data_IF_832549487442
#
_entry.id   IF_832549487442
#
_cell.length_a   1.000
_cell.length_b   1.000
_cell.length_c   1.000
_cell.angle_alpha   90.00
_cell.angle_beta   90.00
_cell.angle_gamma   90.00
#
_symmetry.space_group_name_H-M   'P 1'
#
loop_
_entity.id
_entity.type
_entity.pdbx_description
1 polymer ?
#
# COMPACT_ATOMS: atom_id res chain seq x y z
N UNK A 1 -10.30 -34.90 -1.58
CA UNK A 1 -9.94 -33.03 -1.05
C UNK A 1 -10.09 -32.70 0.31
N UNK A 2 -9.43 -34.08 0.93
CA UNK A 2 -8.63 -33.50 2.38
C UNK A 2 -7.55 -33.65 2.79
N UNK A 3 -6.47 -33.59 1.76
CA UNK A 3 -5.11 -33.41 2.13
C UNK A 3 -4.71 -31.41 1.90
N UNK A 4 -5.46 -30.47 1.35
CA UNK A 4 -5.25 -29.42 1.20
C UNK A 4 -5.39 -28.57 2.57
N UNK A 5 -6.07 -28.75 3.31
CA UNK A 5 -6.54 -28.34 4.54
C UNK A 5 -5.37 -28.37 5.76
N UNK A 6 -5.16 -29.21 5.93
CA UNK A 6 -3.75 -29.84 6.63
C UNK A 6 -2.48 -29.14 6.59
N UNK A 7 -2.17 -28.52 5.60
CA UNK A 7 -1.11 -27.98 5.36
C UNK A 7 -0.80 -26.50 5.52
N UNK A 8 -2.32 -25.96 5.81
CA UNK A 8 -2.77 -24.82 6.15
C UNK A 8 -2.46 -24.11 7.65
N UNK A 9 -2.81 -25.79 8.13
CA UNK A 9 -3.09 -25.68 9.65
C UNK A 9 -1.29 -25.93 10.15
N UNK A 10 -0.82 -26.47 9.49
CA UNK A 10 1.05 -26.96 9.66
C UNK A 10 1.99 -25.30 9.88
N UNK A 11 1.30 -24.56 8.82
CA UNK A 11 1.59 -23.05 8.76
C UNK A 11 1.43 -22.15 9.70
N UNK A 12 0.34 -22.22 10.54
CA UNK A 12 -0.38 -21.94 11.40
C UNK A 12 0.80 -22.18 13.04
N UNK A 13 0.96 -23.57 13.14
CA UNK A 13 2.00 -23.75 13.52
C UNK A 13 3.18 -23.74 14.00
N UNK A 14 3.63 -23.97 12.97
CA UNK A 14 5.68 -23.15 12.82
C UNK A 14 5.22 -22.00 13.32
N UNK A 15 4.20 -21.33 12.61
CA UNK A 15 4.59 -19.67 12.38
C UNK A 15 4.36 -19.40 14.17
N UNK A 16 3.29 -19.86 14.77
CA UNK A 16 3.60 -19.91 16.44
C UNK A 16 4.39 -20.50 17.16
N UNK A 17 5.28 -21.16 16.79
CA UNK A 17 6.10 -21.63 17.23
C UNK A 17 7.64 -20.65 17.41
N UNK A 18 8.00 -20.52 16.06
CA UNK A 18 8.94 -19.23 15.19
C UNK A 18 8.37 -18.31 16.17
N UNK A 19 7.12 -17.35 16.89
CA UNK A 19 7.03 -16.46 16.86
C UNK A 19 7.24 -16.35 18.54
N UNK A 20 6.83 -17.62 19.14
CA UNK A 20 6.99 -17.83 20.10
C UNK A 20 8.39 -18.35 20.63
N UNK A 21 9.37 -18.70 19.62
CA UNK A 21 10.57 -18.40 20.19
C UNK A 21 11.64 -17.14 20.07
N UNK A 22 10.67 -16.29 18.87
CA UNK A 22 11.32 -15.05 18.52
C UNK A 22 10.47 -13.87 19.71
N UNK A 23 9.53 -14.14 20.28
CA UNK A 23 9.07 -13.69 21.63
C UNK A 23 9.73 -13.85 22.54
N UNK A 24 10.21 -15.18 22.83
CA UNK A 24 10.84 -15.78 23.98
C UNK A 24 12.48 -15.26 23.88
N UNK A 25 13.00 -14.94 22.98
CA UNK A 25 14.13 -14.06 22.60
C UNK A 25 14.29 -13.18 22.97
N UNK A 26 13.10 -12.30 22.15
CA UNK A 26 13.12 -10.53 22.41
C UNK A 26 12.56 -10.54 24.13
N UNK A 27 11.98 -10.92 24.78
CA UNK A 27 11.74 -10.85 26.18
C UNK A 27 12.60 -11.73 27.40
N UNK A 28 13.64 -11.97 27.04
CA UNK A 28 14.76 -12.29 27.94
C UNK A 28 15.95 -11.35 28.29
N UNK A 29 16.19 -10.08 27.65
CA UNK A 29 16.46 -8.62 27.60
C UNK A 29 15.75 -7.94 28.80
N UNK A 30 16.49 -7.53 29.44
CA UNK A 30 16.09 -5.69 30.13
C UNK A 30 15.34 -5.07 29.37
N UNK A 31 15.40 -4.58 28.40
CA UNK A 31 14.71 -4.21 27.07
C UNK A 31 13.00 -4.40 27.21
N UNK A 32 12.69 -5.51 27.93
CA UNK A 32 11.14 -5.80 27.82
C UNK A 32 10.26 -5.12 28.67
N UNK A 33 10.54 -4.45 29.70
CA UNK A 33 9.93 -3.76 30.41
C UNK A 33 9.29 -2.34 29.72
N UNK A 34 10.18 -1.81 28.95
CA UNK A 34 10.03 -1.07 28.10
C UNK A 34 9.20 -1.13 26.65
N UNK A 35 9.15 -2.03 26.28
CA UNK A 35 8.32 -2.93 25.00
C UNK A 35 7.17 -3.20 25.28
N UNK A 36 6.67 -3.50 27.03
CA UNK A 36 5.33 -3.39 27.51
C UNK A 36 4.51 -1.89 27.25
N UNK A 37 5.68 -1.09 27.95
CA UNK A 37 5.24 0.48 28.05
C UNK A 37 4.70 0.79 26.28
N UNK A 38 5.30 0.20 25.16
CA UNK A 38 4.45 0.45 23.92
C UNK A 38 3.05 0.39 23.63
N UNK A 39 2.83 -0.64 24.58
CA UNK A 39 1.23 -1.19 23.98
C UNK A 39 0.73 -0.31 24.93
N UNK A 40 0.61 0.10 25.59
CA UNK A 40 -0.35 0.87 26.81
C UNK A 40 -0.91 2.18 26.04
N UNK A 41 -0.42 2.58 24.80
CA UNK A 41 -1.65 3.88 24.27
C UNK A 41 -2.23 2.49 22.94
N UNK A 42 -2.02 1.59 22.49
CA UNK A 42 -2.85 0.60 21.72
C UNK A 42 -3.89 0.22 22.64
N UNK A 43 -3.78 -0.58 23.97
CA UNK A 43 -4.33 -0.78 24.49
C UNK A 43 -5.58 0.30 25.49
N UNK A 44 -5.28 1.49 25.62
CA UNK A 44 -6.38 2.48 26.06
C UNK A 44 -6.87 2.84 24.66
N UNK A 45 -6.28 2.96 23.27
CA UNK A 45 -7.42 3.11 21.75
C UNK A 45 -8.06 2.04 22.15
N UNK A 46 -7.90 0.41 22.24
CA UNK A 46 -8.72 -0.61 22.58
C UNK A 46 -9.87 -0.49 23.56
N UNK A 47 -9.88 0.79 24.90
CA UNK A 47 -10.61 0.58 25.53
C UNK A 47 -11.53 1.67 25.47
N UNK A 48 -11.22 2.37 24.35
CA UNK A 48 -12.22 4.13 24.71
C UNK A 48 -12.77 2.93 22.71
N UNK A 49 -12.34 2.42 22.04
CA UNK A 49 -12.97 1.84 21.20
C UNK A 49 -14.03 0.84 21.60
N UNK A 50 -13.78 0.22 22.69
CA UNK A 50 -15.11 -0.57 23.11
C UNK A 50 -15.90 0.26 24.01
N UNK A 51 -15.29 1.07 24.68
CA UNK A 51 -16.39 2.10 25.35
C UNK A 51 -17.50 2.80 24.40
N UNK A 52 -17.21 2.80 22.90
CA UNK A 52 -17.47 3.79 22.05
C UNK A 52 -18.61 2.75 21.10
N UNK A 53 -18.32 1.54 21.06
CA UNK A 53 -18.74 0.48 21.00
C UNK A 53 -18.63 0.25 18.98
N UNK A 54 -17.10 0.79 18.77
CA UNK A 54 -17.29 1.02 17.17
C UNK A 54 -16.42 -0.87 16.73
N UNK A 55 -15.94 -1.41 17.57
CA UNK A 55 -15.92 -3.04 16.57
C UNK A 55 -14.63 -3.30 16.27
N UNK A 56 -13.51 -2.42 16.29
CA UNK A 56 -12.35 -2.39 15.94
C UNK A 56 -11.14 -3.53 16.44
N UNK A 57 -11.94 -4.16 17.62
CA UNK A 57 -11.20 -4.85 18.55
C UNK A 57 -10.46 -6.09 18.18
N UNK A 58 -11.28 -6.76 17.06
CA UNK A 58 -11.07 -8.10 16.65
C UNK A 58 -10.21 -7.50 15.65
N UNK A 59 -9.93 -6.72 14.18
CA UNK A 59 -9.36 -6.57 13.73
C UNK A 59 -8.06 -5.56 13.81
N UNK A 60 -7.79 -5.01 15.27
CA UNK A 60 -6.67 -4.59 15.52
C UNK A 60 -5.96 -5.75 16.03
N UNK A 61 -6.61 -6.78 16.88
CA UNK A 61 -5.56 -7.86 17.62
C UNK A 61 -5.14 -8.76 16.15
N UNK A 62 -5.60 -9.10 15.07
CA UNK A 62 -5.50 -10.11 14.13
C UNK A 62 -4.39 -9.08 13.24
N UNK A 63 -4.56 -7.71 13.42
CA UNK A 63 -4.01 -6.83 12.40
C UNK A 63 -2.12 -7.03 12.92
N UNK A 64 -2.75 -6.44 14.30
CA UNK A 64 -0.99 -7.21 15.11
C UNK A 64 -0.33 -8.27 15.10
N UNK A 65 -1.26 -9.07 14.83
CA UNK A 65 -0.22 -10.64 15.27
C UNK A 65 -0.10 -10.88 13.90
N UNK A 66 -0.53 -10.69 12.56
CA UNK A 66 -0.17 -10.63 10.85
C UNK A 66 0.55 -9.81 10.89
N UNK A 67 1.07 -8.68 11.19
CA UNK A 67 2.24 -7.58 10.92
C UNK A 67 3.23 -8.00 11.56
N UNK A 68 3.28 -8.57 12.68
CA UNK A 68 4.17 -8.83 13.32
C UNK A 68 4.98 -10.19 12.80
N UNK A 69 4.38 -11.54 12.77
CA UNK A 69 4.45 -12.58 11.48
C UNK A 69 5.28 -12.26 10.24
N UNK A 70 4.56 -10.80 9.08
CA UNK A 70 5.13 -10.52 8.22
C UNK A 70 6.23 -9.83 8.63
N UNK A 71 6.25 -9.27 9.49
CA UNK A 71 7.77 -8.19 9.42
C UNK A 71 8.84 -9.43 10.04
N UNK A 72 8.74 -9.84 10.96
CA UNK A 72 9.89 -11.41 11.22
C UNK A 72 10.21 -11.89 9.63
N UNK A 73 9.29 -12.73 8.87
CA UNK A 73 9.27 -13.71 7.83
C UNK A 73 9.61 -12.00 6.06
N UNK A 74 9.27 -10.94 6.41
CA UNK A 74 10.22 -10.01 5.89
C UNK A 74 11.40 -10.03 5.95
N UNK A 75 12.24 -10.07 7.23
CA UNK A 75 13.62 -10.22 7.69
C UNK A 75 14.60 -11.20 7.54
N UNK A 76 13.90 -12.36 7.47
CA UNK A 76 14.08 -13.84 6.88
C UNK A 76 14.50 -13.68 5.13
N UNK A 77 13.35 -13.08 4.80
CA UNK A 77 13.47 -12.80 3.20
C UNK A 77 14.33 -12.28 2.57
N UNK A 78 14.34 -10.68 3.34
CA UNK A 78 15.44 -9.87 3.12
C UNK A 78 16.81 -10.33 3.21
N UNK A 79 17.22 -10.97 4.26
CA UNK A 79 18.28 -11.72 4.05
C UNK A 79 18.97 -12.89 3.37
N UNK A 80 17.90 -13.71 2.94
CA UNK A 80 18.21 -14.43 1.37
C UNK A 80 18.27 -13.45 0.66
N UNK A 81 17.55 -12.69 0.02
CA UNK A 81 17.93 -11.96 -0.92
C UNK A 81 18.90 -11.07 -0.70
N UNK A 82 19.94 -10.76 -0.40
CA UNK A 82 20.56 -9.95 0.03
C UNK A 82 21.92 -10.81 0.19
N UNK A 83 22.05 -11.94 0.88
CA UNK A 83 23.42 -12.83 0.36
C UNK A 83 23.19 -13.33 -1.23
N UNK A 84 22.75 -13.57 -1.52
CA UNK A 84 22.50 -14.17 -2.92
C UNK A 84 22.75 -13.18 -4.23
N UNK A 85 22.93 -11.55 -3.75
CA UNK A 85 23.11 -10.49 -4.59
C UNK A 85 22.70 -10.92 -6.38
N UNK A 86 21.60 -11.72 -6.15
CA UNK A 86 21.40 -12.04 -7.92
C UNK A 86 19.99 -11.04 -8.58
N UNK A 87 19.93 -10.50 -9.66
CA UNK A 87 19.20 -9.83 -9.78
C UNK A 87 17.85 -10.51 -10.26
N UNK A 88 17.67 -11.20 -10.20
CA UNK A 88 16.50 -12.31 -10.27
C UNK A 88 15.55 -12.39 -9.00
N UNK A 89 16.43 -12.10 -8.27
CA UNK A 89 15.29 -12.05 -6.93
C UNK A 89 15.13 -11.16 -6.29
N UNK A 90 16.21 -10.44 -6.55
CA UNK A 90 15.11 -8.75 -6.23
C UNK A 90 14.01 -8.43 -7.31
N UNK A 91 13.75 -9.06 -9.00
CA UNK A 91 12.44 -8.68 -10.00
C UNK A 91 11.37 -9.75 -9.26
N UNK A 92 11.80 -10.55 -8.43
CA UNK A 92 10.77 -11.57 -8.22
C UNK A 92 10.03 -11.01 -6.81
N UNK A 93 10.83 -10.71 -6.39
CA UNK A 93 10.42 -9.69 -4.80
C UNK A 93 9.77 -8.59 -5.03
N UNK A 94 10.41 -7.62 -6.13
CA UNK A 94 9.30 -6.72 -6.60
C UNK A 94 8.24 -6.97 -7.22
N UNK A 95 8.49 -8.00 -7.88
CA UNK A 95 7.10 -8.53 -8.95
C UNK A 95 5.77 -9.09 -7.34
N UNK A 96 6.25 -9.83 -6.61
CA UNK A 96 5.76 -10.62 -5.48
C UNK A 96 4.98 -9.12 -5.01
N UNK A 97 5.46 -8.03 -4.49
CA UNK A 97 5.37 -6.90 -3.64
C UNK A 97 4.10 -6.47 -4.55
N UNK A 98 4.36 -5.91 -6.13
CA UNK A 98 3.37 -5.38 -6.68
C UNK A 98 2.01 -6.21 -6.50
N UNK A 99 1.69 -7.61 -7.23
CA UNK A 99 0.97 -8.71 -6.87
C UNK A 99 0.22 -8.29 -5.69
N UNK A 100 0.82 -8.39 -4.40
CA UNK A 100 0.13 -8.45 -3.15
C UNK A 100 -0.38 -7.03 -2.98
N UNK A 101 -0.01 -5.92 -3.17
CA UNK A 101 -0.61 -4.56 -3.25
C UNK A 101 -1.35 -4.54 -4.25
N UNK A 102 -1.38 -4.38 -5.73
CA UNK A 102 -2.47 -4.19 -6.30
C UNK A 102 -3.58 -5.54 -5.62
N UNK A 103 -3.55 -6.34 -5.44
CA UNK A 103 -4.59 -7.11 -4.64
C UNK A 103 -5.40 -6.48 -3.54
N UNK A 104 -4.47 -5.68 -2.70
CA UNK A 104 -4.73 -4.95 -1.32
C UNK A 104 -5.56 -3.76 -1.63
N UNK A 105 -4.78 -3.19 -2.54
CA UNK A 105 -5.61 -2.05 -2.87
C UNK A 105 -6.44 -2.36 -3.71
N UNK A 106 -7.09 -3.18 -5.01
CA UNK A 106 -7.80 -3.63 -5.07
C UNK A 106 -9.21 -3.99 -4.42
N UNK A 107 -8.78 -4.57 -3.23
CA UNK A 107 -9.72 -5.24 -2.25
C UNK A 107 -10.45 -4.09 -1.62
N UNK A 108 -9.86 -2.96 -1.82
CA UNK A 108 -10.18 -1.45 -0.81
C UNK A 108 -11.82 -0.71 -1.85
N UNK A 109 -11.42 -1.45 -3.19
CA UNK A 109 -12.85 -0.54 -4.12
C UNK A 109 -13.48 -2.26 -4.93
N UNK A 110 -14.05 -3.24 -3.86
CA UNK A 110 -14.90 -4.51 -3.95
C UNK A 110 -15.74 -3.79 -5.35
N UNK A 111 -16.42 -2.87 -4.76
CA UNK A 111 -17.25 -2.71 -5.60
C UNK A 111 -17.09 -1.76 -7.18
N UNK A 112 -16.01 -1.76 -7.31
CA UNK A 112 -15.21 -1.57 -8.63
C UNK A 112 -15.41 -2.72 -9.44
N UNK A 113 -15.35 -3.14 -10.97
CA UNK A 113 -15.38 -4.40 -11.45
C UNK A 113 -14.12 -4.43 -11.80
N UNK A 114 -13.18 -5.67 -12.11
CA UNK A 114 -11.67 -5.85 -12.33
C UNK A 114 -10.80 -5.26 -11.22
N UNK A 115 -11.63 -4.63 -9.96
CA UNK A 115 -10.73 -3.89 -9.05
C UNK A 115 -9.20 -4.00 -9.02
N UNK A 116 -8.89 -5.42 -8.65
CA UNK A 116 -7.78 -6.17 -8.74
C UNK A 116 -6.25 -6.01 -9.68
N UNK A 117 -7.48 -6.01 -10.74
CA UNK A 117 -6.41 -5.73 -12.17
C UNK A 117 -6.34 -4.89 -12.42
N UNK A 118 -6.73 -3.94 -12.08
CA UNK A 118 -6.88 -2.14 -12.59
C UNK A 118 -5.75 -1.55 -11.57
N UNK A 119 -5.93 -1.71 -9.85
CA UNK A 119 -4.80 -1.79 -8.92
C UNK A 119 -3.85 -2.06 -9.57
N UNK A 120 -3.36 -3.54 -9.56
CA UNK A 120 -2.28 -4.10 -10.17
C UNK A 120 -1.91 -3.47 -11.42
N UNK A 121 -2.15 -3.21 -12.54
CA UNK A 121 -1.75 -2.55 -13.54
C UNK A 121 -1.27 -1.81 -13.50
N UNK A 122 -1.92 -0.70 -12.60
CA UNK A 122 -1.88 0.89 -12.04
C UNK A 122 -0.52 0.93 -11.12
N UNK A 123 -0.25 0.03 -10.29
CA UNK A 123 1.24 -0.06 -9.68
C UNK A 123 2.19 -0.56 -10.61
N UNK A 124 2.07 -1.52 -11.50
CA UNK A 124 2.85 -2.45 -12.22
C UNK A 124 3.58 -0.89 -13.02
N UNK A 125 2.69 -0.16 -13.85
CA UNK A 125 3.39 1.12 -14.95
C UNK A 125 3.46 1.61 -13.46
N UNK A 126 3.23 2.75 -12.88
CA UNK A 126 3.39 3.77 -12.35
C UNK A 126 4.71 3.73 -11.24
N UNK A 127 4.85 2.60 -10.01
CA UNK A 127 5.63 2.57 -9.04
C UNK A 127 6.68 1.55 -10.11
N UNK A 128 6.69 0.68 -10.68
CA UNK A 128 7.88 -0.35 -11.07
C UNK A 128 8.21 0.32 -12.50
N UNK A 129 7.32 0.98 -13.23
CA UNK A 129 8.11 2.31 -14.47
C UNK A 129 8.66 3.33 -13.45
N UNK A 130 8.62 4.20 -12.72
CA UNK A 130 9.35 4.62 -11.99
C UNK A 130 10.71 4.28 -11.34
N UNK A 131 10.49 2.90 -10.61
CA UNK A 131 11.49 2.30 -10.31
C UNK A 131 12.91 1.93 -11.45
N UNK A 132 12.12 1.66 -12.35
CA UNK A 132 12.51 1.02 -13.36
C UNK A 132 13.45 2.06 -14.16
N UNK A 133 12.61 3.68 -14.55
CA UNK A 133 13.23 4.93 -15.02
C UNK A 133 14.74 5.65 -14.06
N UNK A 134 14.07 5.27 -12.59
CA UNK A 134 15.52 5.53 -11.83
C UNK A 134 16.42 4.88 -12.05
N UNK A 135 16.61 3.77 -12.30
CA UNK A 135 17.72 2.63 -12.68
C UNK A 135 18.32 2.90 -13.63
N UNK A 136 17.63 3.24 -14.80
CA UNK A 136 18.08 3.76 -15.73
C UNK A 136 18.87 4.83 -15.93
N UNK A 137 18.22 5.83 -15.39
CA UNK A 137 18.91 6.85 -15.10
C UNK A 137 20.34 7.06 -14.41
N UNK A 138 20.18 5.99 -13.65
CA UNK A 138 21.75 6.00 -12.40
C UNK A 138 21.57 6.58 -11.67
N UNK A 139 20.37 7.13 -11.16
CA UNK A 139 20.04 7.98 -9.82
C UNK A 139 20.45 6.73 -8.28
N UNK A 140 20.43 5.68 -8.57
CA UNK A 140 20.94 4.38 -7.64
C UNK A 140 22.11 3.28 -8.29
N UNK A 141 23.05 3.26 -6.84
CA UNK A 141 23.66 2.14 -7.47
C UNK A 141 22.40 0.60 -7.34
N UNK A 142 22.84 -0.27 -8.10
CA UNK A 142 21.94 -0.80 -8.45
C UNK A 142 22.32 -2.24 -7.09
N UNK A 143 22.06 -2.12 -6.33
CA UNK A 143 22.30 -2.63 -5.05
C UNK A 143 21.21 -3.80 -4.73
N UNK A 144 21.09 -4.52 -4.05
CA UNK A 144 19.77 -5.37 -3.38
C UNK A 144 19.22 -4.83 -2.51
N UNK A 145 20.23 -4.02 -1.33
CA UNK A 145 20.56 -3.50 -0.03
C UNK A 145 19.20 -2.38 -0.37
N UNK A 146 19.49 -1.47 -1.31
CA UNK A 146 18.67 -0.40 -1.63
C UNK A 146 17.78 -0.73 -2.39
N UNK A 147 17.52 -1.48 -3.64
CA UNK A 147 16.23 -1.38 -4.40
C UNK A 147 14.95 -2.07 -3.89
N UNK A 148 15.14 -3.07 -3.56
CA UNK A 148 14.36 -4.04 -2.52
C UNK A 148 13.57 -2.85 -1.24
N UNK A 149 14.27 -2.56 -0.56
CA UNK A 149 13.79 -1.84 0.77
C UNK A 149 12.95 -0.64 0.05
N UNK A 150 13.52 0.25 -1.10
CA UNK A 150 12.90 1.67 -1.92
C UNK A 150 11.71 0.73 -2.16
N UNK A 151 12.20 -0.15 -3.32
CA UNK A 151 10.65 -0.44 -3.98
C UNK A 151 9.67 -0.88 -3.20
N UNK A 152 9.75 -1.46 -1.94
CA UNK A 152 8.61 -2.03 -1.04
C UNK A 152 8.28 -0.94 0.01
N UNK A 153 8.65 0.36 0.11
CA UNK A 153 8.29 1.45 0.42
C UNK A 153 7.44 2.21 -0.82
N UNK A 154 7.81 2.33 -2.36
CA UNK A 154 7.05 3.82 -2.95
C UNK A 154 5.61 2.43 -2.91
N UNK A 155 6.15 1.27 -3.84
CA UNK A 155 4.96 0.17 -3.60
C UNK A 155 4.10 0.31 -2.68
N UNK A 156 4.00 0.55 -1.60
CA UNK A 156 3.18 0.32 -0.38
C UNK A 156 2.74 1.70 -0.38
N UNK A 157 3.51 2.63 0.06
CA UNK A 157 2.94 3.81 -0.43
C UNK A 157 1.64 4.09 -1.18
N UNK A 158 2.05 3.88 -2.52
CA UNK A 158 1.31 3.79 -4.08
C UNK A 158 0.49 2.88 -3.71
N UNK A 159 0.70 1.77 -3.18
CA UNK A 159 -1.33 0.76 -2.92
C UNK A 159 -2.07 1.41 -1.89
N UNK A 160 -1.61 2.16 -1.22
CA UNK A 160 -2.40 2.99 -0.55
C UNK A 160 -3.34 4.10 -0.98
N UNK A 161 -2.78 5.21 -1.51
CA UNK A 161 -2.78 5.87 -2.94
C UNK A 161 -4.23 5.43 -3.71
N UNK A 162 -3.26 4.49 -4.35
CA UNK A 162 -4.50 3.67 -5.37
C UNK A 162 -5.79 3.55 -5.46
N UNK A 163 -5.68 2.41 -4.18
CA UNK A 163 -6.87 2.02 -2.96
C UNK A 163 -8.06 2.90 -2.88
N UNK A 164 -7.41 4.50 -2.18
CA UNK A 164 -8.28 5.71 -1.72
C UNK A 164 -8.96 5.52 -3.34
N UNK A 165 -7.75 6.54 -3.82
CA UNK A 165 -8.29 6.75 -5.35
C UNK A 165 -9.46 5.82 -5.93
N UNK A 166 -9.15 4.82 -5.99
CA UNK A 166 -10.48 3.85 -6.83
C UNK A 166 -11.78 4.11 -6.03
N UNK A 167 -11.42 4.20 -4.58
CA UNK A 167 -12.78 3.46 -3.45
C UNK A 167 -13.38 4.58 -4.26
N UNK A 168 -12.76 5.92 -4.11
CA UNK A 168 -13.57 7.43 -4.45
C UNK A 168 -14.15 7.88 -5.41
N UNK A 169 -13.23 7.14 -6.67
CA UNK A 169 -13.52 7.36 -7.95
C UNK A 169 -15.06 6.40 -8.22
N UNK A 170 -15.12 5.30 -7.50
CA UNK A 170 -15.99 4.63 -7.77
C UNK A 170 -17.27 4.97 -7.06
N UNK A 171 -17.29 5.53 -5.66
CA UNK A 171 -18.25 6.36 -4.64
C UNK A 171 -18.92 7.20 -5.45
N UNK A 172 -17.57 8.36 -5.93
CA UNK A 172 -18.02 9.86 -6.81
C UNK A 172 -19.16 9.50 -7.56
N UNK A 173 -18.93 8.38 -8.29
CA UNK A 173 -19.58 8.16 -10.14
C UNK A 173 -21.27 7.23 -9.32
N UNK A 174 -20.78 6.81 -8.94
CA UNK A 174 -22.27 6.26 -8.12
C UNK A 174 -23.10 6.79 -7.71
N UNK A 175 -22.52 7.85 -6.31
CA UNK A 175 -23.88 8.78 -5.91
C UNK A 175 -23.97 10.47 -6.89
N UNK A 176 -23.44 10.31 -8.07
CA UNK A 176 -23.35 11.20 -9.02
C UNK A 176 -23.77 10.82 -10.08
N UNK A 177 -24.68 9.01 -10.24
CA UNK A 177 -24.88 8.53 -11.63
C UNK A 177 -25.82 9.20 -12.36
N UNK A 178 -27.26 9.87 -11.93
CA UNK A 178 -28.22 10.63 -12.68
C UNK A 178 -27.83 11.71 -13.38
N UNK A 179 -26.85 12.60 -12.59
CA UNK A 179 -26.21 14.17 -13.57
C UNK A 179 -25.14 13.09 -14.30
N UNK A 180 -24.24 12.16 -14.19
CA UNK A 180 -23.94 11.32 -15.19
C UNK A 180 -23.91 10.83 -16.74
N UNK A 181 -25.50 10.29 -16.27
CA UNK A 181 -26.40 9.73 -17.03
C UNK A 181 -27.36 10.94 -18.02
N UNK A 182 -27.32 12.50 -17.06
CA UNK A 182 -28.24 13.97 -17.88
C UNK A 182 -27.27 14.10 -19.07
N UNK A 183 -25.79 14.15 -18.13
CA UNK A 183 -24.59 14.75 -18.97
C UNK A 183 -24.29 13.81 -20.63
N UNK A 184 -24.62 12.49 -20.66
CA UNK A 184 -24.57 11.45 -22.11
C UNK A 184 -25.84 11.67 -22.67
N UNK A 185 -27.13 11.96 -22.13
CA UNK A 185 -28.63 12.07 -23.09
C UNK A 185 -27.77 13.47 -23.62
N UNK A 186 -27.74 14.59 -23.27
CA UNK A 186 -27.30 15.69 -23.64
C UNK A 186 -25.95 15.31 -24.66
N UNK A 187 -25.15 14.52 -25.07
CA UNK A 187 -24.62 14.24 -26.03
C UNK A 187 -22.98 14.36 -25.34
N UNK A 188 -22.90 14.31 -23.95
CA UNK A 188 -21.56 14.70 -23.77
C UNK A 188 -20.78 13.20 -23.50
N UNK A 189 -19.36 12.97 -24.03
CA UNK A 189 -18.47 11.72 -23.86
C UNK A 189 -18.57 10.62 -22.31
N UNK A 190 -18.37 9.84 -22.33
CA UNK A 190 -17.94 9.35 -21.19
C UNK A 190 -17.00 10.05 -19.69
N UNK A 191 -16.12 10.01 -20.71
CA UNK A 191 -15.18 11.23 -20.19
C UNK A 191 -15.15 12.17 -19.65
N UNK A 192 -15.96 13.41 -20.34
CA UNK A 192 -16.21 14.69 -20.18
C UNK A 192 -16.82 13.91 -18.88
N UNK A 193 -18.05 13.49 -19.06
CA UNK A 193 -19.10 13.12 -17.83
C UNK A 193 -18.56 12.96 -16.58
N UNK A 194 -17.71 12.23 -16.87
CA UNK A 194 -16.92 11.82 -15.65
C UNK A 194 -15.62 12.57 -15.15
N UNK A 195 -14.91 13.44 -15.64
CA UNK A 195 -13.56 14.41 -15.41
C UNK A 195 -13.92 15.01 -14.68
N UNK A 196 -15.18 15.72 -13.66
CA UNK A 196 -14.78 16.60 -12.45
C UNK A 196 -14.77 15.41 -11.18
N UNK A 197 -15.20 13.80 -11.27
CA UNK A 197 -15.20 12.89 -10.35
C UNK A 197 -13.62 12.60 -10.24
N UNK A 198 -12.81 12.25 -11.87
CA UNK A 198 -11.95 11.84 -11.37
C UNK A 198 -10.98 13.09 -10.87
N UNK A 199 -10.85 13.87 -11.30
CA UNK A 199 -9.68 14.75 -10.51
C UNK A 199 -10.20 15.33 -8.93
N UNK A 200 -11.49 14.83 -8.55
CA UNK A 200 -11.67 14.59 -7.12
C UNK A 200 -11.02 13.09 -6.34
N UNK A 201 -11.45 12.60 -6.92
CA UNK A 201 -10.25 11.12 -6.47
C UNK A 201 -9.39 11.52 -6.49
N UNK A 202 -8.35 11.87 -7.57
CA UNK A 202 -7.04 11.77 -7.55
C UNK A 202 -6.22 12.93 -6.69
N UNK A 203 -6.67 13.89 -6.48
CA UNK A 203 -6.49 15.02 -5.21
C UNK A 203 -6.87 14.53 -4.09
N UNK A 204 -8.09 13.43 -3.63
CA UNK A 204 -8.27 13.00 -2.38
C UNK A 204 -7.36 12.31 -1.47
N UNK A 205 -6.99 10.83 -2.89
CA UNK A 205 -5.89 9.88 -2.98
C UNK A 205 -4.09 10.57 -2.90
N UNK A 206 -4.34 11.51 -3.27
CA UNK A 206 -2.60 12.36 -2.95
C UNK A 206 -2.42 13.42 -2.18
N UNK A 207 -3.69 14.03 -1.76
CA UNK A 207 -3.53 14.68 -0.34
C UNK A 207 -3.19 14.24 0.58
N UNK A 208 -2.66 12.90 0.75
CA UNK A 208 -1.62 12.81 2.15
C UNK A 208 0.05 12.61 1.92
N UNK A 209 0.53 12.36 0.43
CA UNK A 209 1.37 12.38 0.32
C UNK A 209 2.07 14.05 0.02
N UNK A 210 0.95 14.92 -0.51
CA UNK A 210 1.26 16.00 -0.91
C UNK A 210 1.44 17.34 0.87
N UNK A 211 0.32 16.51 1.16
CA UNK A 211 0.50 17.18 2.76
C UNK A 211 1.97 17.01 3.53
N UNK A 212 2.42 15.75 3.60
CA UNK A 212 3.43 14.78 4.32
C UNK A 212 4.83 15.61 3.14
N UNK A 213 4.72 16.12 2.27
CA UNK A 213 6.31 16.94 1.24
C UNK A 213 6.11 17.93 2.43
N UNK A 214 4.71 18.82 2.33
CA UNK A 214 4.91 20.55 2.59
C UNK A 214 5.77 20.13 4.19
N UNK A 215 5.43 19.35 4.77
CA UNK A 215 5.82 18.87 6.44
C UNK A 215 6.99 18.57 6.59
N UNK A 216 7.31 18.15 5.57
CA UNK A 216 8.94 16.78 5.65
C UNK A 216 9.71 17.49 6.35
N UNK A 217 11.03 17.14 6.80
CA UNK A 217 11.85 18.01 7.74
C UNK A 217 11.35 19.18 8.49
N UNK A 218 10.36 19.99 8.44
CA UNK A 218 9.92 20.45 9.63
C UNK A 218 9.50 19.82 10.70
N UNK A 219 8.30 19.10 10.24
CA UNK A 219 7.89 18.42 11.80
C UNK A 219 8.09 16.66 11.88
N UNK A 220 8.46 16.19 10.79
CA UNK A 220 8.21 15.05 10.32
C UNK A 220 9.75 14.74 10.20
N UNK A 221 10.46 13.01 10.68
CA UNK A 221 11.67 12.64 10.31
C UNK A 221 11.07 11.20 9.56
N UNK A 222 11.47 11.45 8.44
CA UNK A 222 11.49 10.31 7.93
C UNK A 222 12.13 9.02 8.19
N UNK A 223 11.19 7.95 8.55
CA UNK A 223 11.74 6.89 9.80
C UNK A 223 13.02 6.22 8.42
N UNK A 224 13.31 6.30 7.60
CA UNK A 224 14.58 5.54 6.89
C UNK A 224 15.65 6.83 7.09
N UNK A 225 15.15 8.26 7.17
CA UNK A 225 15.91 9.24 7.44
C UNK A 225 16.70 8.94 8.82
N UNK A 226 16.04 8.95 9.96
CA UNK A 226 15.62 8.94 11.43
C UNK A 226 17.22 7.74 11.51
N UNK A 227 16.35 6.35 10.63
CA UNK A 227 17.38 4.99 10.96
C UNK A 227 19.11 5.00 10.65
N UNK A 228 18.93 6.10 9.48
CA UNK A 228 20.33 6.55 8.94
C UNK A 228 21.17 7.13 10.12
N UNK A 229 20.59 7.73 10.19
CA UNK A 229 21.50 8.96 11.60
C UNK A 229 21.48 8.38 13.02
N UNK A 230 20.44 7.23 12.94
CA UNK A 230 20.99 6.40 14.40
C UNK A 230 21.77 5.05 14.16
N UNK A 231 22.01 4.73 12.88
CA UNK A 231 22.70 4.01 12.57
C UNK A 231 24.48 4.55 12.22
N UNK A 232 24.71 5.94 12.25
CA UNK A 232 25.95 6.70 12.40
C UNK A 232 26.44 7.51 11.36
N UNK A 233 25.34 7.55 10.15
CA UNK A 233 25.35 7.97 8.54
C UNK A 233 25.56 9.73 9.15
N UNK A 234 25.86 10.43 8.43
CA UNK A 234 26.66 11.97 8.23
C UNK A 234 25.01 12.69 8.29
N UNK A 235 24.03 13.19 8.84
CA UNK A 235 23.05 14.21 8.65
C UNK A 235 22.64 13.99 7.14
N UNK A 236 24.21 14.63 6.49
CA UNK A 236 24.08 15.47 4.85
C UNK A 236 23.44 14.11 3.92
N UNK A 237 24.47 13.22 4.36
CA UNK A 237 23.81 12.02 3.43
C UNK A 237 22.61 11.60 3.49
N UNK A 238 21.99 11.15 4.92
CA UNK A 238 20.66 11.06 5.10
C UNK A 238 19.85 12.15 4.37
N UNK A 239 19.81 13.16 4.22
CA UNK A 239 19.49 14.14 3.45
C UNK A 239 18.80 13.92 2.13
N UNK A 240 20.27 13.62 1.67
CA UNK A 240 20.68 13.45 0.28
C UNK A 240 19.47 11.92 -0.14
N UNK A 241 19.69 11.18 0.18
CA UNK A 241 19.47 9.79 0.30
C UNK A 241 17.59 10.01 0.31
N UNK A 242 17.21 10.81 1.03
CA UNK A 242 15.69 11.06 1.85
C UNK A 242 15.08 11.93 0.50
N UNK A 243 15.46 13.13 0.02
CA UNK A 243 15.12 13.58 -1.05
C UNK A 243 14.91 12.97 -2.11
N UNK A 244 16.02 11.92 -2.84
CA UNK A 244 15.44 11.01 -3.88
C UNK A 244 14.41 9.82 -3.58
N UNK A 245 14.64 9.45 -2.52
CA UNK A 245 13.21 8.56 -1.99
C UNK A 245 12.27 9.30 -2.56
N UNK A 246 12.09 10.63 -1.85
CA UNK A 246 10.64 11.41 -1.54
C UNK A 246 10.22 11.64 -3.07
N UNK A 247 10.88 12.44 -4.04
CA UNK A 247 10.84 12.46 -5.05
C UNK A 247 10.08 11.34 -6.42
N UNK A 248 10.76 10.10 -6.13
CA UNK A 248 10.21 8.82 -6.07
C UNK A 248 9.21 8.67 -5.79
N UNK A 249 9.04 8.79 -4.69
CA UNK A 249 7.50 8.02 -3.96
C UNK A 249 6.67 9.09 -5.07
N UNK A 250 6.83 10.32 -5.42
CA UNK A 250 6.17 10.96 -5.16
C UNK A 250 5.20 11.07 -6.69
N UNK A 251 6.64 10.82 -7.76
CA UNK A 251 6.46 10.54 -9.02
C UNK A 251 5.90 9.00 -9.32
N UNK A 252 6.13 8.20 -8.95
CA UNK A 252 5.30 6.58 -8.56
C UNK A 252 3.97 6.88 -8.62
N UNK A 253 3.90 7.32 -7.01
CA UNK A 253 2.68 7.81 -6.69
C UNK A 253 1.22 8.32 -7.64
N UNK A 254 1.58 9.25 -8.28
CA UNK A 254 1.29 10.30 -9.31
C UNK A 254 0.54 9.85 -10.49
N UNK A 255 1.99 8.75 -10.95
CA UNK A 255 2.01 7.88 -12.18
C UNK A 255 0.43 6.63 -11.73
N UNK A 256 0.77 5.90 -10.59
CA UNK A 256 0.34 4.88 -10.48
C UNK A 256 -1.09 5.43 -10.71
N UNK A 257 -1.70 6.73 -9.42
CA UNK A 257 -3.03 7.38 -9.57
C UNK A 257 -3.36 8.00 -10.96
N UNK A 258 -2.56 8.42 -11.75
CA UNK A 258 -3.29 8.66 -13.10
C UNK A 258 -3.77 7.32 -13.60
N UNK A 259 -3.45 6.39 -13.96
CA UNK A 259 -3.51 4.82 -14.44
C UNK A 259 -4.41 4.19 -14.05
N UNK A 260 -4.87 4.30 -12.73
CA UNK A 260 -5.42 4.02 -11.93
C UNK A 260 -6.86 4.80 -12.25
N UNK A 261 -6.81 5.78 -12.17
CA UNK A 261 -8.60 6.70 -12.99
C UNK A 261 -8.33 6.48 -14.04
N UNK A 262 -7.81 6.03 -14.94
CA UNK A 262 -7.50 6.28 -16.43
C UNK A 262 -8.32 4.88 -16.47
N UNK A 263 -7.97 3.90 -16.05
CA UNK A 263 -8.22 2.19 -16.04
C UNK A 263 -9.49 2.29 -15.41
N UNK A 264 -9.64 2.48 -14.59
CA UNK A 264 -10.96 2.52 -13.48
C UNK A 264 -12.04 2.81 -14.05
N UNK A 265 -12.24 4.16 -14.32
CA UNK A 265 -13.41 4.90 -15.47
C UNK A 265 -13.69 3.64 -16.45
N UNK A 266 -12.82 3.51 -17.11
CA UNK A 266 -13.56 2.62 -18.29
C UNK A 266 -13.96 1.76 -18.05
N UNK A 267 -13.78 1.03 -16.56
CA UNK A 267 -14.48 -0.35 -16.31
C UNK A 267 -15.57 -0.21 -15.84
N UNK A 268 -16.29 1.34 -15.49
CA UNK A 268 -17.29 1.21 -14.86
C UNK A 268 -18.76 1.44 -16.08
N UNK A 269 -18.00 1.80 -17.38
CA UNK A 269 -18.35 1.91 -18.79
C UNK A 269 -19.32 0.68 -19.79
N UNK A 270 -20.26 0.42 -19.81
CA UNK A 270 -20.32 -0.41 -21.09
C UNK A 270 -19.85 -0.23 -22.00
N UNK A 271 -19.67 -0.85 -23.79
CA UNK A 271 -19.83 -0.87 -24.82
C UNK A 271 -20.66 -0.05 -25.38
N UNK A 272 -21.92 0.34 -24.52
CA UNK A 272 -22.73 0.89 -25.11
C UNK A 272 -22.92 2.51 -24.19
N UNK A 273 -21.69 3.23 -23.74
CA UNK A 273 -21.41 3.84 -22.81
C UNK A 273 -22.69 3.59 -21.75
N UNK A 274 -23.29 2.97 -21.00
CA UNK A 274 -24.17 3.10 -20.17
C UNK A 274 -23.32 2.53 -18.68
N UNK A 275 -23.82 2.98 -17.81
CA UNK A 275 -22.98 2.70 -16.24
C UNK A 275 -23.30 1.54 -15.69
N UNK A 276 -22.74 0.64 -15.40
CA UNK A 276 -22.86 -0.59 -15.08
C UNK A 276 -22.52 -0.87 -13.41
N UNK A 277 -23.50 -0.63 -12.64
CA UNK A 277 -23.16 -0.74 -11.30
C UNK A 277 -24.26 -1.83 -11.40
N UNK A 278 -23.60 -2.85 -10.53
CA UNK A 278 -23.97 -4.35 -10.23
C UNK A 278 -24.86 -4.03 -8.96
N UNK A 279 -26.33 -3.94 -9.11
CA UNK A 279 -27.43 -3.60 -8.15
C UNK A 279 -27.11 -4.65 -7.20
N UNK A 280 -26.80 -5.80 -7.21
CA UNK A 280 -26.63 -7.17 -6.47
C UNK A 280 -25.38 -7.12 -5.28
N UNK A 281 -24.52 -6.21 -5.26
CA UNK A 281 -23.72 -6.41 -4.03
C UNK A 281 -23.61 -5.40 -3.22
N UNK A 282 -24.56 -4.19 -3.37
CA UNK A 282 -24.74 -3.58 -2.07
C UNK A 282 -25.63 -4.17 -1.00
N UNK A 283 -26.37 -5.43 -0.97
CA UNK A 283 -27.21 -5.52 -0.35
C UNK A 283 -26.45 -7.06 0.61
N UNK A 284 -25.49 -7.02 0.68
CA UNK A 284 -24.50 -8.16 1.38
C UNK A 284 -23.54 -7.98 1.78
#
# INVERSE_FOLDING_TARGET
MEGAVGAVGDLDVVACSILATTLKESFQSPECRRLVGTFVPVALAVAVSHKLGIGFEGDILVSIFRSSIQLVGLGYALKFIFEGEKIYMCSFAILFMILVSGHTAGKRSKELPKSRMVATLSLAVGAAGTLALMLLLRVYEFKARYIVPTAGYVIGNSMSIVGTTLERLRHDIYVHQGQIELALALGATPAQAVHPYIRRAILQGMGPIVDSLKTVGLVSMPGSMTGMLMGGSSPLEAVQMQIQVLYMLLGASALSCLFACSLGWRVLFSKNFQLQFDDTRVLS
#
